data_IF_047463505887
#
_entry.id   IF_047463505887
#
_cell.length_a   1.000
_cell.length_b   1.000
_cell.length_c   1.000
_cell.angle_alpha   90.00
_cell.angle_beta   90.00
_cell.angle_gamma   90.00
#
_symmetry.space_group_name_H-M   'P 1'
#
loop_
_entity.id
_entity.type
_entity.pdbx_description
1 polymer ?
#
# COMPACT_ATOMS: atom_id res chain seq x y z
N UNK A 1 5.92 2.26 -11.54
CA UNK A 1 5.84 2.62 -10.91
C UNK A 1 7.26 1.67 -9.87
N UNK A 2 7.58 2.64 -8.87
CA UNK A 2 8.69 2.60 -8.19
C UNK A 2 8.14 1.71 -6.77
N UNK A 3 8.82 0.63 -6.28
CA UNK A 3 8.25 0.11 -4.99
C UNK A 3 9.78 0.54 -3.95
N UNK A 4 8.73 0.59 -2.79
CA UNK A 4 9.20 0.91 -1.64
C UNK A 4 9.25 0.31 -0.41
N UNK A 5 10.03 -0.09 0.46
CA UNK A 5 9.82 -1.25 1.42
C UNK A 5 10.31 -0.55 3.13
N UNK A 6 9.83 -0.32 4.09
CA UNK A 6 10.39 -0.83 5.28
C UNK A 6 9.83 -1.74 5.90
N UNK A 7 10.65 -2.47 6.26
CA UNK A 7 10.61 -3.82 7.08
C UNK A 7 10.92 -3.57 8.55
N UNK A 8 11.27 -2.66 9.38
CA UNK A 8 12.18 -2.10 10.58
C UNK A 8 10.42 -1.48 11.35
N UNK A 9 10.39 -2.64 12.37
CA UNK A 9 9.09 -2.09 13.51
C UNK A 9 9.72 -0.64 14.00
N UNK A 10 11.11 -0.71 14.05
CA UNK A 10 11.76 0.67 15.35
C UNK A 10 11.43 1.94 14.59
N UNK A 11 11.74 1.78 13.17
CA UNK A 11 11.68 3.01 12.67
C UNK A 11 10.78 3.67 12.42
N UNK A 12 9.49 2.62 12.38
CA UNK A 12 7.77 3.09 11.81
C UNK A 12 7.53 3.23 12.85
N UNK A 13 7.97 3.60 13.90
CA UNK A 13 7.46 4.15 15.16
C UNK A 13 7.76 5.57 15.59
N UNK A 14 8.49 6.30 14.72
CA UNK A 14 9.00 7.94 14.33
C UNK A 14 7.77 8.31 13.66
N UNK A 15 7.48 9.85 14.06
CA UNK A 15 6.52 10.30 13.35
C UNK A 15 6.64 11.01 11.65
N UNK A 16 7.54 10.35 11.29
CA UNK A 16 7.48 10.23 10.02
C UNK A 16 9.16 9.77 9.59
N UNK A 17 9.07 8.47 9.14
CA UNK A 17 10.19 8.21 8.32
C UNK A 17 10.58 8.03 6.70
N UNK A 18 11.53 8.37 5.89
CA UNK A 18 11.49 7.99 4.88
C UNK A 18 11.08 6.05 4.50
N UNK A 19 10.43 6.01 3.10
CA UNK A 19 10.46 4.33 2.70
C UNK A 19 11.51 4.12 2.02
N UNK A 20 11.98 2.99 1.88
CA UNK A 20 13.17 2.86 1.12
C UNK A 20 13.34 1.88 -0.42
N UNK A 21 13.80 2.73 -1.25
CA UNK A 21 13.65 2.14 -2.74
C UNK A 21 13.89 0.72 -2.69
N UNK A 22 13.57 -0.24 -3.14
CA UNK A 22 14.02 -1.98 -3.68
C UNK A 22 15.13 -1.54 -4.78
N UNK A 23 16.04 -2.27 -4.79
CA UNK A 23 17.25 -2.37 -5.87
C UNK A 23 16.72 -2.44 -7.30
N UNK A 24 15.27 -3.12 -7.57
CA UNK A 24 14.58 -2.83 -8.93
C UNK A 24 14.10 -1.64 -9.30
N UNK A 25 13.75 -1.00 -8.07
CA UNK A 25 13.09 0.51 -8.57
C UNK A 25 14.45 1.33 -8.58
N UNK A 26 15.49 0.97 -7.61
CA UNK A 26 16.48 2.21 -8.13
C UNK A 26 17.26 2.17 -9.99
N UNK A 27 17.22 0.58 -10.05
CA UNK A 27 17.61 -0.05 -11.74
C UNK A 27 16.49 0.68 -12.71
N UNK A 28 15.34 0.89 -12.59
CA UNK A 28 14.58 1.00 -13.24
C UNK A 28 14.50 2.55 -13.48
N UNK A 29 14.45 2.92 -12.60
CA UNK A 29 13.97 4.67 -12.58
C UNK A 29 15.81 5.09 -13.16
N UNK A 30 17.04 4.87 -12.58
CA UNK A 30 18.24 5.10 -12.80
C UNK A 30 17.71 5.23 -14.74
N UNK A 31 17.38 3.78 -15.72
CA UNK A 31 17.42 3.71 -16.96
C UNK A 31 16.45 4.25 -17.80
N UNK A 32 15.19 5.08 -16.64
CA UNK A 32 14.93 6.40 -17.19
C UNK A 32 15.49 7.16 -17.41
N UNK A 33 15.58 7.60 -15.98
CA UNK A 33 16.48 9.04 -15.56
C UNK A 33 17.85 9.68 -16.84
N UNK A 34 18.51 8.44 -17.03
CA UNK A 34 19.27 8.43 -18.05
C UNK A 34 19.05 8.42 -19.81
N UNK A 35 17.86 8.19 -19.84
CA UNK A 35 17.26 8.35 -21.24
C UNK A 35 16.81 9.63 -21.21
N UNK A 36 16.24 10.32 -20.35
CA UNK A 36 16.53 12.08 -19.92
C UNK A 36 17.36 13.33 -20.06
N UNK A 37 18.65 12.55 -20.16
CA UNK A 37 19.98 12.86 -19.09
C UNK A 37 19.70 13.91 -18.47
N UNK A 38 18.82 13.21 -16.83
CA UNK A 38 18.81 13.69 -15.61
C UNK A 38 19.20 12.43 -14.97
N UNK A 39 19.94 13.58 -13.25
CA UNK A 39 20.67 12.59 -12.36
C UNK A 39 20.10 11.93 -12.19
N UNK A 40 20.84 11.07 -11.42
CA UNK A 40 20.73 9.37 -10.94
C UNK A 40 19.81 9.60 -9.70
N UNK A 41 18.70 8.22 -9.64
CA UNK A 41 17.78 8.74 -8.58
C UNK A 41 18.51 8.36 -7.26
N UNK A 42 19.23 8.09 -7.28
CA UNK A 42 19.83 7.98 -5.76
C UNK A 42 20.61 9.19 -5.31
N UNK A 43 20.56 9.95 -6.31
CA UNK A 43 21.20 11.74 -5.74
C UNK A 43 19.64 12.41 -5.69
N UNK A 44 18.75 11.98 -6.47
CA UNK A 44 17.52 12.58 -6.08
C UNK A 44 16.83 12.61 -5.13
N UNK A 45 16.87 10.93 -4.58
CA UNK A 45 16.31 10.83 -3.27
C UNK A 45 16.99 11.29 -2.26
N UNK A 46 18.38 11.01 -2.06
CA UNK A 46 18.80 11.75 -1.37
C UNK A 46 19.35 13.20 -0.71
N UNK A 47 18.51 14.16 -2.01
CA UNK A 47 18.22 15.49 -1.96
C UNK A 47 16.95 15.52 -1.31
N UNK A 48 16.02 14.39 -1.76
CA UNK A 48 14.64 15.03 -1.75
C UNK A 48 14.12 13.90 -0.73
N UNK A 49 14.03 13.25 -0.38
CA UNK A 49 13.84 12.05 0.92
C UNK A 49 12.75 12.64 1.53
N UNK A 50 12.39 13.83 1.86
CA UNK A 50 10.87 14.13 2.03
C UNK A 50 9.70 13.92 1.04
N UNK A 51 10.14 13.81 -0.48
CA UNK A 51 9.12 12.89 -1.27
C UNK A 51 8.86 11.23 -1.11
N UNK A 52 9.30 10.46 -0.37
CA UNK A 52 9.64 9.28 -0.33
C UNK A 52 8.99 8.87 1.85
N UNK A 53 9.09 10.10 1.74
CA UNK A 53 7.99 10.06 3.68
C UNK A 53 6.55 9.26 3.76
N UNK A 54 6.58 8.60 4.47
CA UNK A 54 5.25 8.17 5.54
C UNK A 54 5.13 8.29 6.60
N UNK A 55 4.03 7.94 7.24
CA UNK A 55 3.53 7.95 8.38
C UNK A 55 2.82 6.90 9.36
N UNK A 56 3.00 6.09 10.42
CA UNK A 56 1.86 4.85 10.57
C UNK A 56 1.02 5.50 12.14
N UNK A 57 1.09 7.16 12.29
CA UNK A 57 0.79 7.39 13.64
C UNK A 57 -0.82 7.09 13.99
N UNK A 58 -1.01 7.97 12.59
CA UNK A 58 -2.64 7.67 12.68
C UNK A 58 -2.84 6.67 12.19
N UNK A 59 -2.86 5.60 11.50
CA UNK A 59 -3.32 4.40 10.98
C UNK A 59 -3.21 3.26 12.43
N UNK A 60 -2.29 3.64 13.46
CA UNK A 60 -1.98 2.38 14.38
C UNK A 60 -3.45 3.13 15.82
N UNK A 61 -3.33 4.70 15.81
CA UNK A 61 -4.75 4.89 16.21
C UNK A 61 -5.73 4.31 15.81
N UNK A 62 -6.37 4.90 14.53
CA UNK A 62 -6.90 4.73 14.37
C UNK A 62 -7.67 2.92 13.92
N UNK A 63 -6.81 1.94 14.28
CA UNK A 63 -6.86 0.43 14.43
C UNK A 63 -7.05 0.33 15.25
N UNK A 64 -6.06 0.68 16.52
CA UNK A 64 -6.27 0.50 17.92
C UNK A 64 -8.10 1.20 18.30
N UNK A 65 -8.11 1.81 17.85
CA UNK A 65 -9.77 2.54 18.40
C UNK A 65 -10.89 1.53 17.87
N UNK A 66 -10.79 0.91 16.39
CA UNK A 66 -11.46 0.22 16.04
C UNK A 66 -11.76 -0.65 16.31
N UNK A 67 -10.54 -1.60 17.07
CA UNK A 67 -10.66 -3.19 17.18
C UNK A 67 -10.52 -3.02 19.40
N UNK A 68 -10.31 -1.82 19.94
CA UNK A 68 -9.92 -1.65 21.29
C UNK A 68 -8.81 -2.51 21.54
N UNK A 69 -7.68 -2.51 20.92
CA UNK A 69 -6.14 -3.20 21.15
C UNK A 69 -5.37 -2.74 20.50
N UNK A 70 -4.13 -2.96 21.16
CA UNK A 70 -3.07 -2.16 20.79
C UNK A 70 -2.51 -2.99 19.12
N UNK A 71 -2.00 -2.21 18.68
CA UNK A 71 -1.64 -2.28 16.65
C UNK A 71 -0.24 -2.00 17.09
N UNK A 72 0.43 -3.11 16.07
CA UNK A 72 1.59 -3.29 15.76
C UNK A 72 2.12 -2.62 14.73
N UNK A 73 2.34 -1.64 13.70
CA UNK A 73 3.02 -2.01 12.28
C UNK A 73 4.09 -2.76 12.33
N UNK A 74 4.85 -3.87 11.77
CA UNK A 74 5.85 -4.92 10.93
C UNK A 74 6.58 -4.62 9.79
N UNK A 75 5.64 -4.23 9.24
CA UNK A 75 6.18 -3.86 7.99
C UNK A 75 4.97 -2.81 6.96
N UNK A 76 5.69 -1.86 6.25
CA UNK A 76 5.07 -0.61 5.13
C UNK A 76 6.05 -1.11 3.49
N UNK A 77 5.23 -1.38 2.68
CA UNK A 77 5.58 -1.32 1.26
C UNK A 77 4.08 -0.43 0.32
N UNK A 78 5.22 1.32 -0.17
CA UNK A 78 4.61 1.57 -0.88
C UNK A 78 5.19 1.88 -2.81
N UNK A 79 4.24 2.56 -3.51
CA UNK A 79 4.65 2.87 -4.97
C UNK A 79 4.62 4.15 -4.86
N UNK A 80 5.60 4.56 -5.96
CA UNK A 80 5.76 6.15 -6.20
C UNK A 80 6.14 5.95 -7.86
N UNK A 81 5.84 7.33 -8.32
CA UNK A 81 6.23 7.72 -9.14
C UNK A 81 7.72 8.77 -8.79
N UNK A 82 8.64 8.18 -10.23
CA UNK A 82 9.91 8.99 -9.92
C UNK A 82 9.66 10.67 -10.21
N UNK A 83 10.31 11.15 -8.93
CA UNK A 83 10.52 12.55 -8.92
C UNK A 83 9.35 13.19 -8.38
N UNK A 84 7.77 12.44 -8.24
CA UNK A 84 6.72 13.02 -7.55
C UNK A 84 6.59 12.30 -5.91
N UNK A 85 6.83 11.24 -6.08
CA UNK A 85 6.65 10.53 -4.47
C UNK A 85 5.09 10.21 -4.50
N UNK A 86 5.07 10.58 -2.84
CA UNK A 86 3.75 10.86 -1.95
C UNK A 86 3.11 12.16 -2.60
N UNK A 87 3.43 12.63 -3.44
CA UNK A 87 2.72 14.01 -3.54
C UNK A 87 1.29 14.16 -4.55
N UNK A 88 1.21 12.88 -5.05
CA UNK A 88 0.26 12.88 -6.05
C UNK A 88 -0.47 11.43 -5.37
N UNK A 89 -1.46 11.73 -4.76
CA UNK A 89 -2.03 10.57 -4.04
C UNK A 89 -2.91 9.21 -4.73
N UNK A 90 -3.25 10.20 -6.05
CA UNK A 90 -4.49 9.11 -6.63
C UNK A 90 -2.79 8.13 -7.81
N UNK A 91 -1.59 8.43 -7.82
CA UNK A 91 -0.94 7.84 -8.32
C UNK A 91 -0.05 7.31 -7.46
N UNK A 92 -0.49 6.33 -5.76
CA UNK A 92 0.33 6.00 -4.98
C UNK A 92 -0.60 4.51 -4.66
N UNK A 93 -0.23 3.66 -3.93
CA UNK A 93 -0.03 2.66 -3.82
C UNK A 93 0.51 2.39 -2.33
N UNK A 94 -0.02 2.18 -0.98
CA UNK A 94 0.44 1.96 0.34
C UNK A 94 -0.08 0.48 0.74
N UNK A 95 0.92 -0.44 0.77
CA UNK A 95 0.50 -2.11 2.01
C UNK A 95 1.06 -1.60 3.15
N UNK A 96 0.01 -1.97 4.02
CA UNK A 96 1.06 -1.84 5.63
C UNK A 96 0.17 -2.94 6.37
N UNK A 97 1.00 -3.60 6.61
CA UNK A 97 1.40 -4.90 7.47
C UNK A 97 1.08 -5.02 9.06
N UNK A 98 0.10 -4.89 9.44
CA UNK A 98 -0.56 -4.66 11.07
C UNK A 98 -0.19 -6.25 11.89
N UNK A 99 -0.19 -5.78 12.96
CA UNK A 99 0.04 -7.12 14.12
C UNK A 99 -0.85 -6.79 15.13
N UNK A 100 -1.84 -7.66 15.36
CA UNK A 100 -2.86 -7.08 16.74
C UNK A 100 -2.06 -7.85 18.19
N UNK A 101 -2.94 -7.67 19.33
CA UNK A 101 -2.25 -8.20 20.56
C UNK A 101 -2.24 -9.60 21.02
N UNK A 102 -2.94 -10.23 20.03
CA UNK A 102 -2.76 -11.69 19.67
C UNK A 102 -2.12 -12.33 18.56
N UNK A 103 -1.21 -11.50 17.82
CA UNK A 103 -0.38 -11.94 16.52
C UNK A 103 -1.19 -12.20 15.19
N UNK A 104 -2.60 -11.86 15.04
CA UNK A 104 -2.65 -12.13 13.98
C UNK A 104 -2.01 -10.89 13.03
N UNK A 105 -2.12 -11.35 12.25
CA UNK A 105 -1.85 -10.33 10.86
C UNK A 105 -3.00 -9.39 10.25
N UNK A 106 -2.64 -8.36 10.15
CA UNK A 106 -3.88 -7.50 8.81
C UNK A 106 -3.46 -6.91 7.88
N UNK A 107 -3.85 -6.83 7.18
CA UNK A 107 -3.44 -5.64 6.05
C UNK A 107 -4.21 -4.88 5.30
N UNK A 108 -3.37 -3.60 5.64
CA UNK A 108 -4.22 -2.21 5.32
C UNK A 108 -3.71 -1.66 3.95
N UNK A 109 -4.16 -1.86 2.90
CA UNK A 109 -4.38 -1.07 2.04
C UNK A 109 -5.16 0.06 1.31
N UNK A 110 -4.35 1.24 0.79
CA UNK A 110 -4.47 2.51 0.24
C UNK A 110 -4.28 3.27 -0.53
N UNK A 111 -4.87 2.85 -2.13
CA UNK A 111 -4.25 2.70 -3.12
C UNK A 111 -4.78 4.18 -3.82
N UNK A 112 -4.75 5.05 -4.38
CA UNK A 112 -5.51 5.14 -5.73
C UNK A 112 -6.22 4.15 -7.13
N UNK A 113 -7.03 4.28 -7.51
CA UNK A 113 -7.33 3.47 -8.97
C UNK A 113 -6.19 3.29 -10.00
N UNK A 114 -6.27 4.37 -10.26
CA UNK A 114 -4.83 3.85 -11.51
C UNK A 114 -3.39 3.33 -11.01
N UNK A 115 -2.87 3.24 -9.77
CA UNK A 115 -1.98 2.53 -9.72
C UNK A 115 -2.32 1.04 -9.43
N UNK A 116 -3.61 1.10 -8.65
CA UNK A 116 -4.02 -0.76 -8.66
C UNK A 116 -3.94 -1.18 -9.38
N UNK A 117 -5.02 -0.63 -10.73
CA UNK A 117 -4.57 -0.81 -12.00
C UNK A 117 -3.25 -1.44 -12.50
N UNK A 118 -2.39 -0.41 -12.75
CA UNK A 118 -1.65 -0.70 -13.45
C UNK A 118 -0.44 -2.16 -12.49
N UNK A 119 -0.74 -2.07 -10.82
CA UNK A 119 0.14 -2.74 -9.80
C UNK A 119 -0.61 -4.27 -10.14
N UNK A 120 -2.09 -4.56 -10.62
CA UNK A 120 -3.03 -5.64 -10.85
C UNK A 120 -2.10 -6.21 -12.15
N UNK A 121 -1.89 -5.41 -13.08
CA UNK A 121 -1.25 -6.05 -13.99
C UNK A 121 0.24 -6.71 -13.93
N UNK A 122 0.88 -5.80 -13.34
CA UNK A 122 2.32 -6.21 -13.38
C UNK A 122 2.36 -7.39 -12.20
N UNK A 123 1.27 -7.74 -11.40
CA UNK A 123 1.15 -8.73 -11.09
C UNK A 123 0.98 -10.51 -11.48
N UNK A 124 -0.18 -9.47 -12.71
CA UNK A 124 -0.78 -10.89 -13.19
C UNK A 124 0.36 -11.28 -14.46
N UNK A 125 1.03 -10.10 -15.22
CA UNK A 125 1.89 -10.29 -15.89
C UNK A 125 3.15 -11.39 -15.02
N UNK A 126 3.52 -10.98 -14.01
CA UNK A 126 4.51 -12.06 -13.07
C UNK A 126 3.67 -13.30 -12.45
N UNK A 127 3.04 -13.93 -12.75
CA UNK A 127 2.23 -15.01 -12.55
C UNK A 127 2.02 -14.98 -10.88
N UNK A 128 1.90 -13.48 -10.58
CA UNK A 128 1.70 -13.85 -9.08
C UNK A 128 0.28 -13.71 -8.72
N UNK A 129 -0.83 -13.09 -9.70
CA UNK A 129 -2.19 -12.92 -9.39
C UNK A 129 -2.55 -13.60 -10.78
N UNK A 130 -3.78 -14.58 -10.87
CA UNK A 130 -4.67 -15.25 -11.80
C UNK A 130 -5.31 -14.30 -12.58
N UNK A 131 -5.52 -13.88 -13.94
CA UNK A 131 -6.16 -13.23 -14.48
C UNK A 131 -7.60 -12.90 -14.06
N UNK A 132 -8.48 -14.10 -13.81
CA UNK A 132 -10.03 -14.07 -12.94
C UNK A 132 -10.06 -13.48 -11.81
N UNK A 133 -8.71 -12.93 -11.08
CA UNK A 133 -8.68 -12.28 -10.01
C UNK A 133 -8.45 -10.83 -10.37
N UNK A 134 -9.11 -10.43 -10.81
CA UNK A 134 -8.90 -9.14 -11.17
C UNK A 134 -10.14 -8.27 -10.66
N UNK A 135 -9.26 -7.22 -9.73
CA UNK A 135 -10.12 -6.68 -8.60
C UNK A 135 -11.16 -5.40 -9.47
N UNK A 136 -11.10 -5.61 -10.70
CA UNK A 136 -12.11 -4.27 -11.50
C UNK A 136 -12.93 -5.00 -12.35
N UNK A 137 -14.77 -5.17 -12.45
CA UNK A 137 -15.25 -5.18 -13.10
C UNK A 137 -16.16 -4.81 -13.75
N UNK A 138 -16.45 -4.93 -15.22
CA UNK A 138 -17.95 -3.97 -15.68
C UNK A 138 -18.66 -4.39 -15.30
N UNK A 139 -19.96 -3.60 -14.56
CA UNK A 139 -21.36 -4.34 -14.58
C UNK A 139 -22.11 -2.70 -14.87
N UNK A 140 -23.27 -3.34 -15.74
CA UNK A 140 -23.88 -2.24 -16.46
C UNK A 140 -23.37 -0.82 -17.13
N UNK A 141 -22.22 -1.28 -17.60
CA UNK A 141 -20.67 -0.12 -18.00
C UNK A 141 -20.49 0.78 -17.11
N UNK A 142 -20.63 0.43 -15.89
CA UNK A 142 -19.45 0.75 -14.51
C UNK A 142 -18.73 0.31 -14.28
N UNK A 143 -17.53 0.58 -13.69
CA UNK A 143 -15.80 -0.14 -13.45
C UNK A 143 -16.56 -0.66 -11.60
N UNK A 144 -16.73 -1.23 -11.07
CA UNK A 144 -16.86 -1.34 -10.32
C UNK A 144 -15.60 -2.86 -9.12
N UNK A 145 -15.75 -3.19 -8.47
CA UNK A 145 -14.61 -3.62 -7.34
C UNK A 145 -15.33 -4.76 -6.77
N UNK A 146 -14.61 -6.07 -7.81
CA UNK A 146 -14.99 -7.28 -7.34
C UNK A 146 -13.79 -7.48 -5.88
N UNK A 147 -14.21 -7.67 -4.63
CA UNK A 147 -14.27 -7.38 -3.37
C UNK A 147 -13.26 -8.80 -3.34
N UNK A 148 -13.85 -9.79 -3.31
CA UNK A 148 -13.23 -11.28 -3.49
C UNK A 148 -11.46 -11.26 -4.20
N UNK A 149 -11.89 -10.70 -5.26
CA UNK A 149 -10.66 -10.32 -6.09
C UNK A 149 -9.33 -9.43 -5.39
N UNK A 150 -9.88 -8.17 -5.09
CA UNK A 150 -9.34 -7.50 -4.39
C UNK A 150 -9.03 -8.00 -3.34
N UNK A 151 -9.14 -8.67 -2.66
CA UNK A 151 -8.43 -9.20 -0.86
C UNK A 151 -7.42 -10.76 -1.71
N UNK A 152 -7.55 -11.04 -2.66
CA UNK A 152 -6.46 -11.96 -3.92
C UNK A 152 -5.55 -10.82 -4.33
N UNK A 153 -5.75 -9.59 -4.56
CA UNK A 153 -4.92 -9.02 -5.10
C UNK A 153 -3.56 -8.15 -3.98
N UNK A 154 -4.27 -7.86 -2.42
CA UNK A 154 -4.18 -7.90 -1.61
C UNK A 154 -3.11 -8.75 -0.60
N UNK A 155 -3.37 -9.77 -1.21
CA UNK A 155 -2.61 -10.95 -0.58
C UNK A 155 -1.58 -11.28 -1.51
N UNK A 156 -1.61 -10.88 -3.14
CA UNK A 156 -0.46 -11.18 -3.44
C UNK A 156 0.28 -9.90 -3.73
N UNK A 157 -0.05 -8.72 -3.58
CA UNK A 157 0.70 -7.82 -2.89
C UNK A 157 1.91 -8.18 -1.61
N UNK A 158 0.87 -8.45 -0.52
CA UNK A 158 1.72 -8.65 0.70
C UNK A 158 3.04 -10.04 0.58
N UNK A 159 2.72 -11.12 -0.47
CA UNK A 159 3.44 -11.93 -0.84
C UNK A 159 4.54 -11.64 -1.83
N UNK A 160 4.30 -10.17 -2.46
CA UNK A 160 5.63 -9.71 -3.67
C UNK A 160 6.83 -9.23 -2.38
N UNK A 161 5.82 -8.00 -1.48
CA UNK A 161 6.55 -6.92 -0.56
C UNK A 161 7.05 -8.06 0.36
N UNK A 162 6.43 -8.58 1.06
CA UNK A 162 6.85 -8.82 2.60
C UNK A 162 6.86 -10.63 2.65
N UNK A 163 6.54 -11.25 1.53
CA UNK A 163 7.06 -12.78 1.14
C UNK A 163 6.12 -13.00 1.89
N UNK A 164 4.62 -13.03 2.64
CA UNK A 164 4.29 -13.69 3.27
C UNK A 164 3.06 -14.61 3.05
N UNK A 165 3.07 -15.69 3.33
CA UNK A 165 2.24 -16.99 2.88
C UNK A 165 0.66 -16.75 3.79
N UNK A 166 0.23 -15.48 3.48
CA UNK A 166 -1.34 -15.68 3.71
C UNK A 166 -2.22 -16.19 2.56
N UNK A 167 -3.15 -17.01 2.37
CA UNK A 167 -4.15 -17.23 1.46
C UNK A 167 -5.82 -16.78 1.86
N UNK A 168 -6.47 -17.15 1.19
CA UNK A 168 -7.85 -16.66 1.36
C UNK A 168 -8.51 -17.95 2.04
N UNK A 169 -8.02 -18.56 2.19
CA UNK A 169 -8.56 -19.55 3.89
C UNK A 169 -8.30 -18.93 4.95
N UNK A 170 -6.64 -18.49 5.61
CA UNK A 170 -6.65 -17.48 6.31
C UNK A 170 -7.49 -16.29 6.56
N UNK A 171 -8.30 -15.87 5.19
CA UNK A 171 -9.10 -14.51 5.59
C UNK A 171 -10.39 -14.44 6.37
N UNK A 172 -10.25 -13.68 7.61
CA UNK A 172 -11.21 -13.71 8.36
C UNK A 172 -12.45 -12.54 7.94
N UNK A 173 -11.89 -11.63 7.71
CA UNK A 173 -12.64 -10.53 6.89
C UNK A 173 -12.30 -9.66 6.49
N UNK A 174 -12.89 -8.78 5.21
CA UNK A 174 -12.70 -7.04 4.46
C UNK A 174 -13.16 -6.67 4.93
N UNK A 175 -12.81 -4.75 5.09
CA UNK A 175 -13.46 -3.66 5.86
C UNK A 175 -13.11 -3.03 4.68
N UNK A 176 -14.38 -2.46 3.73
CA UNK A 176 -13.71 -0.99 2.68
C UNK A 176 -14.04 0.11 3.65
N UNK A 177 -13.39 1.28 3.23
CA UNK A 177 -13.26 2.65 4.04
C UNK A 177 -13.62 3.87 2.71
N UNK A 178 -14.40 3.80 2.62
CA UNK A 178 -14.54 5.34 1.83
C UNK A 178 -14.14 6.60 2.28
N UNK A 179 -13.35 7.43 1.53
CA UNK A 179 -13.16 9.12 1.53
C UNK A 179 -11.46 9.35 2.24
N UNK A 180 -10.41 8.75 1.24
CA UNK A 180 -8.82 9.53 1.75
C UNK A 180 -8.58 10.66 0.48
N UNK A 181 -9.02 11.75 1.34
CA UNK A 181 -7.92 12.89 0.33
C UNK A 181 -6.95 12.69 1.34
N UNK A 182 -5.65 13.26 0.06
CA UNK A 182 -4.51 13.67 0.89
C UNK A 182 -3.56 12.45 0.82
N UNK A 183 -1.73 13.37 1.04
CA UNK A 183 -0.81 12.06 1.14
C UNK A 183 -0.57 11.34 2.48
N UNK A 184 0.27 10.03 2.10
CA UNK A 184 0.38 9.02 3.57
C UNK A 184 0.43 9.80 5.38
N UNK A 185 0.53 10.97 4.65
CA UNK A 185 0.89 11.73 5.68
C UNK A 185 -0.33 13.10 6.44
N UNK A 186 -1.32 13.04 5.56
CA UNK A 186 -2.70 13.33 6.22
C UNK A 186 -3.40 12.62 6.93
N UNK A 187 -3.27 13.02 8.49
CA UNK A 187 -4.14 11.97 9.10
C UNK A 187 -6.05 12.00 9.20
N UNK A 188 -6.26 10.82 8.62
CA UNK A 188 -7.87 10.24 9.25
C UNK A 188 -8.07 9.64 7.80
N UNK A 189 -9.11 8.71 7.90
CA UNK A 189 -10.27 8.75 6.82
C UNK A 189 -11.13 10.15 6.80
N UNK A 190 -11.25 11.19 6.23
CA UNK A 190 -11.69 11.97 6.10
C UNK A 190 -13.30 11.84 5.27
N UNK A 191 -14.60 11.77 6.16
CA UNK A 191 -15.68 11.73 5.14
C UNK A 191 -15.68 13.16 4.38
N UNK A 192 -15.09 13.08 3.25
CA UNK A 192 -15.63 14.34 2.38
C UNK A 192 -16.83 14.23 1.47
N UNK A 193 -17.38 15.35 1.61
CA UNK A 193 -18.77 15.38 1.42
C UNK A 193 -19.23 14.73 0.06
N UNK A 194 -19.90 14.06 -0.24
CA UNK A 194 -20.48 13.08 -1.17
C UNK A 194 -20.43 13.82 -2.17
N UNK A 195 -20.95 14.91 -2.62
CA UNK A 195 -21.18 15.61 -3.50
C UNK A 195 -19.86 16.34 -4.16
N UNK A 196 -19.08 16.15 -3.68
CA UNK A 196 -17.55 16.74 -3.83
C UNK A 196 -16.78 15.95 -5.11
N UNK A 197 -17.43 15.19 -5.85
CA UNK A 197 -16.60 14.48 -6.82
C UNK A 197 -15.37 13.59 -6.95
N UNK A 198 -14.62 14.16 -5.75
CA UNK A 198 -13.43 13.19 -5.81
C UNK A 198 -12.97 12.21 -5.19
N UNK A 199 -12.89 10.47 -5.42
CA UNK A 199 -13.09 9.34 -5.07
C UNK A 199 -11.63 9.38 -5.11
N UNK A 200 -10.74 9.62 -4.92
CA UNK A 200 -9.31 10.14 -5.30
C UNK A 200 -8.63 8.40 -4.92
N UNK A 201 -8.90 7.79 -3.69
CA UNK A 201 -8.40 6.50 -3.10
C UNK A 201 -9.38 5.17 -2.81
N UNK A 202 -9.01 4.27 -2.82
CA UNK A 202 -9.63 2.93 -2.06
C UNK A 202 -8.77 2.87 -0.78
N UNK A 203 -9.55 2.15 0.15
CA UNK A 203 -8.93 1.98 1.32
C UNK A 203 -9.70 0.78 1.97
N UNK A 204 -9.05 -0.16 2.13
CA UNK A 204 -9.49 -1.66 2.60
C UNK A 204 -8.67 -1.93 4.09
N UNK A 205 -9.16 -3.08 5.00
CA UNK A 205 -8.48 -3.40 5.76
C UNK A 205 -8.73 -5.26 5.69
N UNK A 206 -7.73 -5.69 5.50
CA UNK A 206 -8.03 -7.33 5.15
C UNK A 206 -7.63 -7.79 6.34
N UNK A 207 -8.38 -8.45 7.78
CA UNK A 207 -8.03 -9.11 8.75
C UNK A 207 -7.86 -10.87 8.24
N UNK A 208 -7.06 -11.14 9.27
CA UNK A 208 -6.72 -12.70 8.92
C UNK A 208 -7.10 -13.54 10.70
N UNK A 209 -6.77 -14.87 10.14
CA UNK A 209 -6.49 -15.58 11.42
C UNK A 209 -5.02 -15.83 11.41
N UNK A 210 -3.86 -15.86 10.18
CA UNK A 210 -2.67 -16.71 10.24
C UNK A 210 -2.09 -15.56 11.52
N UNK A 211 -1.62 -15.87 12.15
CA UNK A 211 -0.31 -15.85 13.51
C UNK A 211 0.97 -15.04 12.61
N UNK A 212 1.00 -14.34 13.15
CA UNK A 212 2.74 -13.37 12.93
C UNK A 212 3.77 -14.33 13.54
N UNK A 213 4.49 -15.15 12.68
CA UNK A 213 5.76 -15.69 13.49
C UNK A 213 6.99 -14.98 13.14
N UNK A 214 7.33 -14.08 14.36
CA UNK A 214 8.84 -13.58 14.34
C UNK A 214 9.70 -14.67 14.18
N UNK A 215 10.31 -14.18 12.95
CA UNK A 215 11.63 -15.48 13.24
C UNK A 215 12.54 -14.11 12.82
N UNK A 216 13.00 -14.14 14.20
CA UNK A 216 14.16 -13.00 14.54
C UNK A 216 14.94 -12.31 13.47
#
# INVERSE_FOLDING_TARGET
>A
MGTFINQNPRSMTEDYFPVQPTANTVTMFNLLRQQFGKNSFEDEYNQNRAKYTSTNKWLQTFLGDKFHQNIQVVAEADEFLDGIGNQAAEHTLRLVKVVDQKAHIYYFLLTGVAVLETKKDELINAGQLARQNDPFMVQNQELKLNEPALARCILALAKNYFKDAVTMDDVAQMYAFQNIGGKFLDPGLTQVDPDSGQINRLCYLLTTQKKWQNNA
#
